data_IF_449779543506
#
_entry.id   IF_449779543506
#
_cell.length_a   1.000
_cell.length_b   1.000
_cell.length_c   1.000
_cell.angle_alpha   90.00
_cell.angle_beta   90.00
_cell.angle_gamma   90.00
#
_symmetry.space_group_name_H-M   'P 1'
#
loop_
_entity.id
_entity.type
_entity.pdbx_description
1 polymer ?
#
# COMPACT_ATOMS: atom_id res chain seq x y z
N UNK A 1 -46.56 -15.26 21.08
CA UNK A 1 -45.39 -16.26 20.08
C UNK A 1 -45.42 -15.14 19.40
N UNK A 2 -43.96 -14.14 19.82
CA UNK A 2 -43.91 -12.99 18.90
C UNK A 2 -42.22 -12.61 19.34
N UNK A 3 -41.33 -13.04 19.92
CA UNK A 3 -40.42 -12.73 20.70
C UNK A 3 -38.91 -12.83 19.81
N UNK A 4 -39.31 -13.93 18.73
CA UNK A 4 -38.44 -14.57 17.93
C UNK A 4 -37.76 -14.00 16.59
N UNK A 5 -38.61 -13.07 16.01
CA UNK A 5 -38.97 -12.15 14.97
C UNK A 5 -38.04 -11.04 14.86
N UNK A 6 -37.62 -10.00 15.99
CA UNK A 6 -37.04 -8.79 16.25
C UNK A 6 -35.43 -9.36 16.22
N UNK A 7 -35.04 -10.71 17.39
CA UNK A 7 -33.30 -10.74 16.91
C UNK A 7 -33.36 -11.03 15.49
N UNK A 8 -33.59 -12.15 14.67
CA UNK A 8 -33.74 -12.14 13.26
C UNK A 8 -33.12 -11.22 12.09
N UNK A 9 -34.11 -9.67 12.50
CA UNK A 9 -34.05 -8.76 11.95
C UNK A 9 -33.04 -7.76 12.03
N UNK A 10 -32.33 -8.02 13.42
CA UNK A 10 -31.33 -7.25 13.97
C UNK A 10 -29.58 -7.98 13.24
N UNK A 11 -29.97 -9.14 13.50
CA UNK A 11 -29.14 -9.73 12.93
C UNK A 11 -28.62 -9.65 11.15
N UNK A 12 -30.07 -9.92 10.58
CA UNK A 12 -29.80 -9.29 9.15
C UNK A 12 -28.99 -7.68 9.13
N UNK A 13 -30.00 -7.03 9.72
CA UNK A 13 -29.38 -5.66 9.61
C UNK A 13 -27.71 -5.44 9.95
N UNK A 14 -27.25 -6.03 10.90
CA UNK A 14 -25.99 -6.08 11.46
C UNK A 14 -25.08 -7.19 10.03
N UNK A 15 -25.54 -7.82 9.34
CA UNK A 15 -24.88 -8.71 8.40
C UNK A 15 -25.35 -7.87 7.51
N UNK A 16 -25.96 -7.54 6.76
CA UNK A 16 -26.00 -6.33 5.87
C UNK A 16 -24.98 -4.98 6.23
N UNK A 17 -25.35 -4.51 7.32
CA UNK A 17 -23.99 -3.29 7.57
C UNK A 17 -22.32 -3.89 7.19
N UNK A 18 -22.39 -4.45 7.75
CA UNK A 18 -20.66 -5.85 7.65
C UNK A 18 -20.67 -5.85 6.33
N UNK A 19 -21.73 -6.22 5.61
CA UNK A 19 -21.36 -6.61 4.00
C UNK A 19 -21.29 -4.70 2.81
N UNK A 20 -22.00 -4.14 3.83
CA UNK A 20 -21.49 -2.01 2.91
C UNK A 20 -20.40 -1.69 3.75
N UNK A 21 -19.37 -2.09 4.77
CA UNK A 21 -18.40 -2.00 5.02
C UNK A 21 -17.29 -2.31 3.95
N UNK A 22 -17.61 -2.35 2.72
CA UNK A 22 -16.47 -2.90 2.03
C UNK A 22 -16.03 -1.79 0.79
N UNK A 23 -15.12 -0.95 1.95
CA UNK A 23 -14.08 -0.23 1.33
C UNK A 23 -13.35 -0.91 -0.15
N UNK A 24 -13.43 -1.19 -1.32
CA UNK A 24 -13.09 -1.66 -1.82
C UNK A 24 -12.24 -0.35 -2.67
N UNK A 25 -10.95 -0.60 -2.44
CA UNK A 25 -9.49 0.41 -3.24
C UNK A 25 -9.59 -0.84 -4.51
N UNK A 26 -10.24 -0.08 -6.00
CA UNK A 26 -10.77 -0.69 -6.57
C UNK A 26 -9.67 -0.52 -7.75
N UNK A 27 -8.56 -0.04 -7.41
CA UNK A 27 -7.65 0.19 -8.40
C UNK A 27 -6.66 -1.30 -8.68
N UNK A 28 -6.67 -2.26 -7.57
CA UNK A 28 -5.66 -3.60 -7.04
C UNK A 28 -6.51 -4.61 -7.46
N UNK A 29 -8.04 -4.59 -7.78
CA UNK A 29 -8.74 -5.94 -8.09
C UNK A 29 -8.65 -6.53 -9.31
N UNK A 30 -7.94 -6.17 -10.35
CA UNK A 30 -7.71 -6.44 -11.50
C UNK A 30 -6.24 -6.89 -11.42
N UNK A 31 -5.47 -6.15 -11.08
CA UNK A 31 -3.74 -6.33 -11.10
C UNK A 31 -2.95 -8.06 -10.78
N UNK A 32 -2.77 -8.29 -12.59
CA UNK A 32 -2.21 -9.89 -12.57
C UNK A 32 -0.42 -9.46 -12.58
N UNK A 33 -0.48 -10.80 -11.96
CA UNK A 33 1.48 -10.98 -11.99
C UNK A 33 1.44 -11.13 -13.40
N UNK A 34 2.64 -9.93 -13.96
CA UNK A 34 3.34 -9.44 -15.06
C UNK A 34 4.06 -11.38 -15.35
N UNK A 35 4.14 -11.58 -16.60
CA UNK A 35 4.51 -12.98 -17.17
C UNK A 35 6.33 -12.50 -17.68
N UNK A 36 6.87 -10.87 -17.46
CA UNK A 36 7.52 -10.32 -18.09
C UNK A 36 8.97 -10.48 -17.03
N UNK A 37 9.83 -11.06 -16.60
CA UNK A 37 11.03 -11.16 -15.69
C UNK A 37 11.84 -9.81 -16.17
N UNK A 38 12.63 -9.03 -14.98
CA UNK A 38 13.21 -8.19 -15.61
C UNK A 38 14.71 -8.65 -14.54
N UNK A 39 15.61 -8.50 -15.36
CA UNK A 39 17.34 -8.81 -14.65
C UNK A 39 17.20 -7.14 -14.47
N UNK A 40 18.18 -7.21 -12.48
CA UNK A 40 18.90 -6.18 -12.63
C UNK A 40 20.05 -6.69 -11.99
N UNK A 41 20.74 -5.98 -11.67
CA UNK A 41 21.79 -5.85 -11.22
C UNK A 41 21.87 -6.44 -10.16
N UNK A 42 20.90 -6.97 -9.21
CA UNK A 42 21.24 -7.31 -7.88
C UNK A 42 20.27 -8.44 -7.89
N UNK A 43 19.31 -8.84 -8.83
CA UNK A 43 18.50 -9.84 -9.03
C UNK A 43 17.56 -9.89 -10.17
N UNK A 44 16.69 -10.94 -10.45
CA UNK A 44 15.25 -10.96 -11.32
C UNK A 44 14.34 -10.57 -10.50
N UNK A 45 13.04 -10.01 -10.93
CA UNK A 45 12.04 -9.05 -10.71
C UNK A 45 11.32 -9.58 -11.46
N UNK A 46 9.50 -9.80 -10.91
CA UNK A 46 8.40 -9.50 -11.37
C UNK A 46 7.56 -8.98 -10.40
N UNK A 47 6.81 -7.93 -11.47
CA UNK A 47 5.82 -7.07 -11.65
C UNK A 47 4.39 -6.99 -11.71
N UNK A 48 3.49 -6.82 -11.05
CA UNK A 48 2.43 -6.89 -11.77
C UNK A 48 1.92 -6.20 -12.98
N UNK A 49 0.83 -6.60 -13.88
CA UNK A 49 0.25 -5.39 -14.70
C UNK A 49 -1.19 -5.09 -14.22
N UNK A 50 -1.54 -3.97 -13.74
CA UNK A 50 -2.46 -2.76 -13.56
C UNK A 50 -3.64 -2.89 -15.23
N UNK A 51 -4.33 -2.89 -14.82
CA UNK A 51 -5.48 -2.82 -16.33
C UNK A 51 -5.83 -1.56 -16.05
N UNK A 52 -5.90 -0.58 -16.89
CA UNK A 52 -6.49 0.90 -16.83
C UNK A 52 -7.92 1.06 -17.53
N UNK A 53 -8.32 -0.13 -17.52
CA UNK A 53 -10.01 -0.29 -18.70
C UNK A 53 -10.99 0.86 -18.08
N UNK A 54 -10.47 0.84 -16.50
CA UNK A 54 -11.67 2.55 -16.34
C UNK A 54 -11.58 3.77 -16.88
N UNK A 55 -10.29 3.78 -17.61
CA UNK A 55 -9.73 5.02 -17.69
C UNK A 55 -9.94 4.97 -19.37
N UNK A 56 -10.19 5.63 -20.31
CA UNK A 56 -10.87 4.97 -21.46
C UNK A 56 -9.40 5.16 -23.05
N UNK A 57 -8.40 6.24 -21.93
CA UNK A 57 -7.30 6.81 -22.67
C UNK A 57 -5.84 5.97 -22.40
N UNK A 58 -5.86 5.28 -20.86
CA UNK A 58 -4.58 5.18 -20.28
C UNK A 58 -4.49 3.55 -20.88
N UNK A 59 -3.14 3.58 -21.26
CA UNK A 59 -2.57 2.05 -21.59
C UNK A 59 -2.31 1.34 -20.07
N UNK A 60 -2.33 -0.52 -19.71
CA UNK A 60 -2.01 -0.76 -18.57
C UNK A 60 -1.06 -0.44 -18.54
N UNK A 61 -0.49 -0.56 -16.90
CA UNK A 61 0.81 -0.22 -16.21
C UNK A 61 1.38 -1.52 -16.19
N UNK A 62 2.45 -1.23 -15.91
CA UNK A 62 3.74 -2.47 -15.12
C UNK A 62 4.02 -1.83 -13.79
N UNK A 63 4.06 -2.21 -12.85
CA UNK A 63 4.27 -1.97 -11.18
C UNK A 63 5.09 -3.00 -10.80
N UNK A 64 6.58 -2.58 -10.08
CA UNK A 64 7.33 -3.06 -9.05
C UNK A 64 7.43 -2.47 -8.02
N UNK A 65 6.53 -2.62 -6.95
CA UNK A 65 6.26 -2.55 -5.92
C UNK A 65 7.35 -3.05 -4.52
N UNK A 66 8.02 -2.21 -3.17
CA UNK A 66 8.46 -2.91 -2.79
C UNK A 66 10.35 -3.53 -3.10
N UNK A 67 10.65 -2.58 -4.23
CA UNK A 67 12.03 -2.79 -4.44
C UNK A 67 13.17 -2.72 -3.91
N UNK A 68 14.03 -3.12 -3.28
CA UNK A 68 15.24 -2.92 -2.20
C UNK A 68 16.38 -2.38 -2.93
N UNK A 69 16.45 -0.94 -2.48
CA UNK A 69 17.35 -0.21 -3.38
C UNK A 69 18.77 0.15 -2.51
N UNK A 70 18.76 -0.30 -1.33
CA UNK A 70 19.99 -0.33 -0.72
C UNK A 70 19.76 -1.29 0.88
N UNK A 71 20.53 -1.24 1.36
CA UNK A 71 20.81 -2.25 2.73
C UNK A 71 20.15 -1.57 4.06
N UNK A 72 19.23 -2.17 4.79
CA UNK A 72 18.46 -1.76 5.38
C UNK A 72 19.39 -1.13 6.27
N UNK A 73 19.10 0.14 7.57
CA UNK A 73 20.09 1.05 7.67
C UNK A 73 19.64 0.73 9.45
N UNK A 74 19.58 -0.54 9.71
CA UNK A 74 19.25 -1.46 11.21
C UNK A 74 20.41 -1.19 11.67
N UNK A 75 20.22 -1.32 13.34
CA UNK A 75 21.50 -1.78 13.84
C UNK A 75 22.85 -1.03 13.72
N UNK A 76 24.15 -1.68 12.83
CA UNK A 76 25.51 -1.36 13.33
C UNK A 76 25.22 -0.07 11.79
N UNK A 77 24.17 -0.24 10.68
CA UNK A 77 23.93 0.69 9.70
C UNK A 77 23.54 1.83 9.92
N UNK A 78 22.94 2.13 11.24
CA UNK A 78 21.74 3.37 11.73
C UNK A 78 23.06 4.58 11.48
N UNK A 79 22.62 5.69 11.23
CA UNK A 79 23.16 6.90 10.96
C UNK A 79 24.72 6.48 10.02
N UNK A 80 24.83 5.46 9.51
CA UNK A 80 26.33 5.10 8.37
C UNK A 80 25.26 5.04 7.08
N UNK A 81 26.37 5.95 5.76
CA UNK A 81 26.40 5.63 4.35
C UNK A 81 25.46 4.97 4.26
N UNK A 82 24.36 4.64 3.18
CA UNK A 82 23.98 3.83 2.66
C UNK A 82 24.55 2.69 1.81
N UNK A 83 24.41 1.90 1.65
CA UNK A 83 25.16 0.31 0.76
C UNK A 83 23.97 0.49 -0.35
N UNK A 84 25.03 -0.55 -1.16
CA UNK A 84 24.00 -1.26 -2.09
C UNK A 84 22.95 -2.47 -1.61
N UNK A 85 22.17 -2.92 -1.91
CA UNK A 85 20.94 -4.04 -1.10
C UNK A 85 22.26 -5.18 -1.85
N UNK A 86 22.21 -6.13 -1.04
CA UNK A 86 22.68 -7.78 -1.27
C UNK A 86 21.79 -8.30 -2.39
N UNK A 87 22.66 -8.46 -3.61
CA UNK A 87 22.05 -9.83 -4.44
C UNK A 87 21.18 -10.81 -3.93
N UNK A 88 19.87 -11.11 -4.61
CA UNK A 88 18.98 -12.31 -4.08
C UNK A 88 18.99 -13.47 -5.26
N UNK A 89 19.02 -14.58 -5.02
CA UNK A 89 18.75 -15.64 -6.07
C UNK A 89 17.26 -15.74 -6.14
N UNK A 90 16.80 -16.59 -7.37
CA UNK A 90 15.56 -16.73 -7.90
C UNK A 90 14.90 -15.41 -9.01
N UNK A 91 13.57 -15.38 -8.37
CA UNK A 91 12.94 -14.37 -8.85
C UNK A 91 12.20 -13.65 -7.60
N UNK A 92 12.42 -12.32 -7.35
CA UNK A 92 11.15 -11.81 -6.92
C UNK A 92 9.95 -11.13 -7.10
N UNK A 93 9.15 -11.47 -6.71
CA UNK A 93 7.58 -10.56 -6.55
C UNK A 93 7.75 -9.79 -5.81
N UNK A 94 7.36 -8.76 -6.67
CA UNK A 94 7.13 -7.01 -6.22
C UNK A 94 5.93 -6.65 -6.90
N UNK A 95 5.11 -6.83 -5.74
CA UNK A 95 3.53 -6.95 -6.14
C UNK A 95 2.99 -6.54 -4.83
N UNK A 96 3.63 -6.03 -3.51
CA UNK A 96 3.68 -4.98 -2.60
C UNK A 96 4.53 -4.00 -2.46
N UNK A 97 3.95 -3.14 -1.25
CA UNK A 97 5.05 -2.36 -0.52
C UNK A 97 5.50 -2.26 0.41
N UNK A 98 6.97 -1.63 0.15
CA UNK A 98 7.50 -2.11 1.60
C UNK A 98 6.96 -1.25 2.91
N UNK A 99 7.77 -1.33 3.97
CA UNK A 99 7.29 -0.68 5.16
C UNK A 99 7.94 0.44 4.37
N UNK A 100 6.97 1.98 5.28
CA UNK A 100 7.24 3.33 5.07
C UNK A 100 8.45 3.30 6.36
N UNK A 101 9.41 4.50 6.28
CA UNK A 101 10.36 4.71 7.57
C UNK A 101 9.44 5.32 8.74
N UNK A 102 10.33 5.50 9.84
CA UNK A 102 9.27 5.39 11.07
C UNK A 102 9.26 6.78 11.38
N UNK A 103 8.21 7.61 11.30
CA UNK A 103 7.58 8.87 11.60
C UNK A 103 7.13 9.01 12.97
N UNK A 104 6.88 10.21 13.37
CA UNK A 104 5.97 10.55 14.55
C UNK A 104 4.81 11.27 14.25
N UNK A 105 3.46 10.03 13.64
CA UNK A 105 2.57 10.59 13.34
C UNK A 105 1.51 11.54 14.36
N UNK A 106 0.91 12.92 13.51
CA UNK A 106 0.21 13.39 15.05
C UNK A 106 -1.04 12.51 14.73
N UNK A 107 -1.62 12.34 15.87
CA UNK A 107 -2.51 12.24 16.54
C UNK A 107 -3.48 13.36 16.57
N UNK A 108 -4.77 12.52 15.69
CA UNK A 108 -5.81 13.07 15.33
C UNK A 108 -7.10 11.82 15.65
N UNK A 109 -6.99 11.60 17.20
CA UNK A 109 -8.11 10.68 17.53
C UNK A 109 -9.07 11.70 18.01
N UNK A 110 -9.25 12.64 18.54
CA UNK A 110 -9.58 14.06 18.86
C UNK A 110 -9.90 15.22 17.57
N UNK A 111 -10.81 15.23 17.25
CA UNK A 111 -10.87 16.28 15.95
C UNK A 111 -10.91 17.73 16.49
N UNK A 112 -11.46 17.99 17.75
CA UNK A 112 -11.59 19.27 18.21
C UNK A 112 -10.19 19.44 18.68
N UNK A 113 -9.15 18.84 19.87
CA UNK A 113 -7.99 19.14 19.67
C UNK A 113 -7.09 18.81 18.28
N UNK A 114 -7.18 17.93 17.08
CA UNK A 114 -6.55 18.58 16.27
C UNK A 114 -6.82 19.70 14.91
N UNK A 115 -8.01 19.98 15.41
CA UNK A 115 -8.29 21.39 14.73
C UNK A 115 -7.70 22.74 15.63
N UNK A 116 -7.51 22.77 16.89
CA UNK A 116 -6.55 23.88 17.33
C UNK A 116 -5.09 23.70 16.92
N UNK A 117 -4.40 22.44 16.40
CA UNK A 117 -3.55 22.38 16.04
C UNK A 117 -3.35 22.66 14.35
N UNK A 118 -4.23 22.44 13.75
CA UNK A 118 -4.27 21.91 12.05
C UNK A 118 -5.10 22.55 11.30
N UNK A 119 -5.16 23.21 9.99
CA UNK A 119 -6.43 23.35 9.46
C UNK A 119 -7.32 22.02 9.24
N UNK A 120 -8.42 22.37 8.82
CA UNK A 120 -9.77 20.93 8.75
C UNK A 120 -9.08 20.28 7.42
N UNK A 121 -8.86 20.97 5.99
CA UNK A 121 -7.67 20.52 5.00
C UNK A 121 -6.67 19.43 5.45
N UNK A 122 -6.06 19.63 5.83
CA UNK A 122 -4.63 19.16 6.85
C UNK A 122 -5.09 17.69 7.44
N UNK A 123 -5.95 18.17 8.11
CA UNK A 123 -7.02 16.56 8.91
C UNK A 123 -6.85 16.19 8.06
N UNK A 124 -8.17 16.12 7.19
CA UNK A 124 -8.72 15.46 6.26
C UNK A 124 -7.92 14.90 5.56
N UNK A 125 -6.21 15.45 5.03
CA UNK A 125 -5.28 14.99 4.11
C UNK A 125 -4.84 13.95 4.71
N UNK A 126 -4.51 14.42 6.41
CA UNK A 126 -4.24 13.07 7.20
C UNK A 126 -4.94 11.78 7.39
N UNK A 127 -5.97 11.76 7.66
CA UNK A 127 -7.52 10.76 7.99
C UNK A 127 -6.87 10.09 6.82
N UNK A 128 -6.37 10.68 5.23
CA UNK A 128 -6.45 9.78 4.18
C UNK A 128 -5.12 9.25 3.88
N UNK A 129 -4.27 9.40 4.56
CA UNK A 129 -2.96 8.72 4.38
C UNK A 129 -2.62 7.96 5.27
N UNK A 130 -3.06 7.99 6.37
CA UNK A 130 -2.98 7.14 7.73
C UNK A 130 -2.90 5.74 7.35
N UNK A 131 -3.78 5.20 6.64
CA UNK A 131 -3.85 3.75 6.56
C UNK A 131 -2.42 3.32 5.84
N UNK A 132 -1.82 4.01 5.19
CA UNK A 132 -0.87 4.07 4.01
C UNK A 132 0.70 4.15 5.16
N UNK A 133 0.42 4.71 6.04
CA UNK A 133 1.68 5.34 7.51
C UNK A 133 1.52 4.22 8.33
N UNK A 134 1.05 3.32 8.28
CA UNK A 134 0.88 2.39 9.83
C UNK A 134 1.69 1.33 9.58
N UNK A 135 2.31 0.23 8.69
CA UNK A 135 3.26 -0.48 8.31
C UNK A 135 4.97 0.47 8.70
N UNK A 136 5.20 1.04 9.21
CA UNK A 136 6.66 1.42 9.55
C UNK A 136 7.53 0.61 10.31
N UNK A 137 8.75 0.63 9.59
CA UNK A 137 10.06 -0.30 9.90
C UNK A 137 11.53 0.72 9.73
N UNK A 138 12.28 0.34 10.67
CA UNK A 138 13.79 0.98 9.90
C UNK A 138 14.43 0.85 8.63
N UNK A 139 14.04 -0.59 8.53
CA UNK A 139 13.93 -1.34 6.86
C UNK A 139 12.87 -0.71 6.21
N UNK A 140 12.94 0.32 5.45
CA UNK A 140 12.18 1.32 4.74
C UNK A 140 12.91 1.34 3.26
N UNK A 141 14.16 0.57 3.02
CA UNK A 141 15.16 1.51 1.59
C UNK A 141 14.35 0.92 0.80
N UNK A 142 13.26 1.08 0.20
CA UNK A 142 12.21 0.51 -0.88
C UNK A 142 12.07 1.67 -1.80
N UNK A 143 11.76 1.02 -2.89
CA UNK A 143 10.88 1.87 -4.16
C UNK A 143 9.90 1.25 -4.74
N UNK A 144 9.17 2.04 -5.39
CA UNK A 144 8.42 1.56 -6.23
C UNK A 144 8.30 2.13 -7.85
N UNK A 145 8.24 1.02 -8.73
CA UNK A 145 8.37 1.87 -10.06
C UNK A 145 7.20 1.59 -11.00
N UNK A 146 6.67 2.36 -11.61
CA UNK A 146 5.55 2.43 -12.57
C UNK A 146 6.04 2.88 -14.48
N UNK A 147 5.84 1.36 -15.02
CA UNK A 147 5.82 1.68 -16.19
C UNK A 147 4.66 1.29 -17.33
N UNK A 148 4.50 2.13 -18.27
CA UNK A 148 3.87 1.53 -19.82
C UNK A 148 4.09 0.09 -19.56
N UNK A 149 2.95 -0.34 -19.80
CA UNK A 149 3.19 -2.40 -19.89
C UNK A 149 3.30 -2.40 -21.26
N UNK A 150 3.26 -1.94 -22.19
CA UNK A 150 4.03 -1.92 -23.51
C UNK A 150 4.82 -0.78 -24.00
N UNK A 151 6.19 -0.79 -23.36
CA UNK A 151 7.11 -0.05 -24.63
C UNK A 151 7.17 -0.11 -26.45
N UNK A 152 6.94 0.70 -27.11
CA UNK A 152 7.41 0.63 -28.13
C UNK A 152 8.61 0.74 -28.40
#
# INVERSE_FOLDING_TARGET
MGIKSRGILRVLIFTILILLIKCDNSFMKNAKISTRIVQTRYGRLQGLIVPMDTYRYLKPIEMFLGVPYATPPVQSNRFSPTRTPSPWDGIRVSDKTGPVCPQKLPDISNETAALEKMPKGRLEYLRRLLPYLQNQSEDCLYLNIYTPAQGK
#
